data_IF_612421759360
#
_entry.id   IF_612421759360
#
_cell.length_a   1.000
_cell.length_b   1.000
_cell.length_c   1.000
_cell.angle_alpha   90.00
_cell.angle_beta   90.00
_cell.angle_gamma   90.00
#
_symmetry.space_group_name_H-M   'P 1'
#
loop_
_entity.id
_entity.type
_entity.pdbx_description
1 polymer ?
#
# COMPACT_ATOMS: atom_id res chain seq x y z
N UNK A 1 28.41 11.34 -2.55
CA UNK A 1 28.81 9.74 -1.80
C UNK A 1 27.57 9.14 -2.05
N UNK A 2 28.29 8.06 -2.19
CA UNK A 2 27.33 7.10 -2.74
C UNK A 2 26.55 5.70 -1.88
N UNK A 3 25.86 4.84 -1.75
CA UNK A 3 24.98 4.30 -0.95
C UNK A 3 24.81 4.40 0.26
N UNK A 4 23.48 4.64 0.27
CA UNK A 4 21.97 4.59 1.29
C UNK A 4 21.23 3.10 0.70
N UNK A 5 22.08 1.60 0.72
CA UNK A 5 21.43 0.87 1.15
C UNK A 5 21.19 0.60 2.14
N UNK A 6 20.30 1.59 2.99
CA UNK A 6 19.80 1.57 4.44
C UNK A 6 18.71 0.14 4.22
N UNK A 7 18.99 -0.60 4.98
CA UNK A 7 18.42 -1.27 5.31
C UNK A 7 16.83 -0.81 6.05
N UNK A 8 16.08 -0.59 5.25
CA UNK A 8 14.78 0.35 5.51
C UNK A 8 14.48 -0.59 6.65
N UNK A 9 13.84 -0.23 8.08
CA UNK A 9 13.69 -0.68 9.30
C UNK A 9 11.75 -0.88 8.99
N UNK A 10 11.58 -2.05 9.28
CA UNK A 10 9.76 -2.55 8.72
C UNK A 10 9.07 -1.18 8.78
N UNK A 11 9.24 -0.59 9.90
CA UNK A 11 8.70 0.24 10.92
C UNK A 11 9.01 1.91 9.57
N UNK A 12 10.11 1.91 8.87
CA UNK A 12 10.23 2.99 8.01
C UNK A 12 9.55 2.64 6.19
N UNK A 13 9.63 1.35 6.25
CA UNK A 13 8.93 0.78 4.84
C UNK A 13 7.44 1.22 4.99
N UNK A 14 6.73 0.38 6.36
CA UNK A 14 4.91 0.70 6.32
C UNK A 14 4.98 2.60 6.71
N UNK A 15 5.74 3.00 6.81
CA UNK A 15 5.51 4.86 6.82
C UNK A 15 5.47 5.69 5.79
N UNK A 16 6.72 4.91 4.89
CA UNK A 16 7.03 5.12 3.28
C UNK A 16 6.02 4.53 2.77
N UNK A 17 5.22 3.66 2.68
CA UNK A 17 3.52 2.77 2.25
C UNK A 17 2.96 3.64 2.26
N UNK A 18 2.42 4.17 3.24
CA UNK A 18 1.31 4.90 4.01
C UNK A 18 1.19 6.30 3.23
N UNK A 19 2.27 6.61 2.93
CA UNK A 19 2.59 7.85 2.16
C UNK A 19 2.24 7.99 0.98
N UNK A 20 2.93 7.10 0.11
CA UNK A 20 2.76 6.35 -1.03
C UNK A 20 1.27 6.46 -1.41
N UNK A 21 0.30 5.60 -0.58
CA UNK A 21 -0.82 5.50 -0.58
C UNK A 21 -2.18 6.73 -0.49
N UNK A 22 -1.49 7.31 0.55
CA UNK A 22 -1.71 8.77 0.63
C UNK A 22 -2.31 9.64 -0.82
N UNK A 23 -1.10 9.85 -1.26
CA UNK A 23 -0.61 10.48 -2.37
C UNK A 23 -1.52 9.66 -3.54
N UNK A 24 -1.86 8.60 -3.20
CA UNK A 24 -2.65 8.07 -4.55
C UNK A 24 -4.24 8.66 -4.24
N UNK A 25 -4.53 8.74 -2.75
CA UNK A 25 -5.78 9.28 -2.68
C UNK A 25 -6.41 10.33 -2.59
N UNK A 26 -5.05 11.55 -2.69
CA UNK A 26 -5.18 12.89 -3.07
C UNK A 26 -5.27 12.88 -4.74
N UNK A 27 -4.78 11.83 -5.30
CA UNK A 27 -4.75 12.07 -6.85
C UNK A 27 -5.84 11.25 -7.49
N UNK A 28 -6.76 10.83 -6.44
CA UNK A 28 -8.07 10.30 -7.06
C UNK A 28 -7.81 8.85 -7.43
N UNK A 29 -6.66 8.43 -7.53
CA UNK A 29 -6.33 7.12 -7.98
C UNK A 29 -7.20 6.09 -7.14
N UNK A 30 -6.74 6.13 -5.80
CA UNK A 30 -7.44 4.88 -4.69
C UNK A 30 -8.56 5.75 -3.91
N UNK A 31 -9.44 5.11 -3.74
CA UNK A 31 -10.57 5.51 -2.55
C UNK A 31 -10.34 5.58 -0.87
N UNK A 32 -10.53 6.40 -0.60
CA UNK A 32 -10.23 6.75 1.64
C UNK A 32 -10.34 5.68 2.01
N UNK A 33 -11.87 4.75 1.70
CA UNK A 33 -11.95 3.71 2.42
C UNK A 33 -10.86 2.84 1.84
N UNK A 34 -10.17 2.53 0.71
CA UNK A 34 -9.30 1.51 0.22
C UNK A 34 -8.04 1.59 1.07
N UNK A 35 -7.66 2.91 1.36
CA UNK A 35 -6.68 3.56 2.35
C UNK A 35 -6.55 3.19 3.38
N UNK A 36 -7.65 3.00 3.87
CA UNK A 36 -7.74 2.93 5.00
C UNK A 36 -8.06 1.49 6.03
N UNK A 37 -8.12 0.83 5.21
CA UNK A 37 -7.75 -0.45 4.78
C UNK A 37 -6.49 -1.15 5.24
N UNK A 38 -6.02 -0.67 3.81
CA UNK A 38 -4.27 -0.68 3.44
C UNK A 38 -3.61 -0.28 4.61
N UNK A 39 -3.94 1.14 4.95
CA UNK A 39 -2.54 1.54 6.40
C UNK A 39 -2.74 0.60 7.35
N UNK A 40 -4.22 -0.62 8.02
CA UNK A 40 -4.14 -1.34 8.89
C UNK A 40 -3.64 -2.55 9.23
N UNK A 41 -3.73 -2.79 7.49
CA UNK A 41 -3.04 -3.81 6.92
C UNK A 41 -1.46 -3.69 6.86
N UNK A 42 -1.09 -2.85 6.54
CA UNK A 42 0.39 -2.13 6.72
C UNK A 42 1.15 -2.40 7.66
N UNK A 43 -0.18 -1.60 8.64
CA UNK A 43 0.76 -1.66 10.10
C UNK A 43 0.57 -2.82 10.70
N UNK A 44 -0.36 -3.57 10.83
CA UNK A 44 -0.68 -5.18 10.95
C UNK A 44 0.64 -6.40 10.58
N UNK A 45 1.48 -6.01 9.36
CA UNK A 45 2.34 -6.90 8.77
C UNK A 45 3.67 -7.22 9.59
N UNK A 46 3.96 -8.41 9.44
CA UNK A 46 5.14 -8.73 10.36
C UNK A 46 6.09 -8.37 10.08
N UNK A 47 6.20 -8.07 8.29
CA UNK A 47 7.23 -8.33 7.61
C UNK A 47 7.27 -7.32 6.70
N UNK A 48 8.31 -6.96 6.03
CA UNK A 48 8.48 -6.44 4.72
C UNK A 48 7.57 -6.57 3.68
N UNK A 49 7.90 -7.81 3.02
CA UNK A 49 7.23 -8.27 1.65
C UNK A 49 5.41 -8.42 2.29
N UNK A 50 5.46 -9.06 3.49
CA UNK A 50 3.63 -8.31 3.73
C UNK A 50 3.27 -6.87 3.84
N UNK A 51 4.25 -6.09 4.03
CA UNK A 51 3.69 -4.60 3.89
C UNK A 51 3.32 -4.51 2.52
N UNK A 52 4.56 -4.42 1.68
CA UNK A 52 5.01 -4.06 0.21
C UNK A 52 3.43 -5.23 -0.36
N UNK A 53 3.52 -6.38 -0.48
CA UNK A 53 2.16 -7.21 -1.27
C UNK A 53 1.00 -6.32 -0.84
N UNK A 54 0.56 -5.81 0.53
CA UNK A 54 -0.76 -5.45 0.91
C UNK A 54 -0.92 -3.96 0.22
N UNK A 55 0.41 -2.92 -0.12
CA UNK A 55 0.16 -2.09 -1.08
C UNK A 55 -0.06 -2.62 -2.00
N UNK A 56 0.44 -3.30 -2.74
CA UNK A 56 0.15 -3.84 -4.21
C UNK A 56 -1.21 -4.33 -4.47
N UNK A 57 -1.87 -4.83 -3.47
CA UNK A 57 -3.42 -5.43 -3.39
C UNK A 57 -4.16 -4.20 -3.25
N UNK A 58 -3.83 -3.05 -3.07
CA UNK A 58 -4.72 -2.26 -2.49
C UNK A 58 -4.60 -1.15 -4.21
N UNK A 59 -3.33 -1.14 -4.86
CA UNK A 59 -3.45 -0.82 -6.29
C UNK A 59 -3.96 -1.59 -7.36
N UNK A 60 -4.01 -2.80 -7.31
CA UNK A 60 -4.37 -3.50 -8.31
C UNK A 60 -6.27 -3.44 -8.52
N UNK A 61 -6.75 -2.81 -7.85
CA UNK A 61 -8.52 -3.09 -7.37
C UNK A 61 -9.21 -2.59 -8.24
N UNK A 62 -8.27 -1.74 -9.65
CA UNK A 62 -9.11 -0.93 -10.68
C UNK A 62 -9.27 -1.85 -11.48
N UNK A 63 -9.39 -3.39 -12.05
CA UNK A 63 -9.51 -3.69 -12.92
C UNK A 63 -10.05 -5.44 -13.25
N UNK A 64 -11.46 -4.99 -12.27
CA UNK A 64 -11.89 -6.16 -12.10
C UNK A 64 -13.45 -5.37 -12.03
N UNK A 65 -13.98 -4.77 -13.36
CA UNK A 65 -15.75 -4.47 -13.03
C UNK A 65 -16.20 -5.85 -13.04
N UNK A 66 -17.24 -6.14 -12.02
CA UNK A 66 -18.69 -6.53 -11.94
C UNK A 66 -18.21 -7.94 -12.49
N UNK A 67 -17.81 -9.43 -12.23
CA UNK A 67 -18.06 -10.02 -12.23
C UNK A 67 -19.60 -10.90 -11.61
N UNK A 68 -20.72 -10.00 -12.55
CA UNK A 68 -21.70 -10.38 -12.67
C UNK A 68 -22.73 -10.69 -13.66
N UNK A 69 -22.41 -12.18 -14.13
CA UNK A 69 -23.21 -12.75 -15.43
C UNK A 69 -24.07 -13.47 -14.35
N UNK A 70 -25.04 -13.41 -14.47
CA UNK A 70 -26.12 -14.75 -14.11
C UNK A 70 -26.85 -15.39 -15.26
#
# INVERSE_FOLDING_TARGET
MVNTTSNLSLQELKASLIEDLKIRVEDKILEQSNFNLLEKLINNASDKTEAVAIAELGTTYKRTGFFHIG
#
